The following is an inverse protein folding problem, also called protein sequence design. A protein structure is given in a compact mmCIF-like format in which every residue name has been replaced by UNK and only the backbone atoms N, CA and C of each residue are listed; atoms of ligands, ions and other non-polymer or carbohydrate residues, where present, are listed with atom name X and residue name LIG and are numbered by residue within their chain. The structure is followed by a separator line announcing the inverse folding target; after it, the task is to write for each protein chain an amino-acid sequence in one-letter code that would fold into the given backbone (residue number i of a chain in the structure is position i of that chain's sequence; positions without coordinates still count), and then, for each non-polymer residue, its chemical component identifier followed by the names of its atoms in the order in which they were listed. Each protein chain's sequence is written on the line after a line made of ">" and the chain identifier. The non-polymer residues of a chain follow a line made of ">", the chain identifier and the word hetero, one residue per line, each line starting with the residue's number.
data_IF_488138180652
#
_entry.id   IF_488138180652
#
_cell.length_a   1.000
_cell.length_b   1.000
_cell.length_c   1.000
_cell.angle_alpha   90.00
_cell.angle_beta   90.00
_cell.angle_gamma   90.00
#
_symmetry.space_group_name_H-M   'P 1'
#
loop_
_entity.id
_entity.type
_entity.pdbx_description
1 polymer ?
#
# COMPACT_ATOMS: atom_id res chain seq x y z
N UNK A 1 -0.40 12.06 4.35
CA UNK A 1 -1.28 12.74 5.16
C UNK A 1 -2.80 12.41 5.33
N UNK A 2 -3.73 12.43 3.76
CA UNK A 2 -4.67 12.11 3.55
C UNK A 2 -5.18 10.50 4.25
N UNK A 3 -4.25 9.66 3.69
CA UNK A 3 -4.19 8.17 4.34
C UNK A 3 -4.29 7.86 5.77
N UNK A 4 -3.38 8.94 6.20
CA UNK A 4 -2.83 8.64 8.14
C UNK A 4 -3.92 8.82 8.69
N UNK A 5 -4.95 10.04 7.83
CA UNK A 5 -6.20 10.61 8.50
C UNK A 5 -7.33 9.10 7.87
N UNK A 6 -7.61 9.05 7.46
CA UNK A 6 -8.11 7.71 7.27
C UNK A 6 -8.00 6.47 7.70
N UNK A 7 -6.53 6.10 8.18
CA UNK A 7 -6.32 4.59 8.84
C UNK A 7 -6.38 5.05 10.42
N UNK A 8 -6.18 6.36 10.72
CA UNK A 8 -7.02 6.65 11.91
C UNK A 8 -8.68 6.87 12.15
N UNK A 9 -9.10 7.40 10.97
CA UNK A 9 -10.70 7.43 11.48
C UNK A 9 -11.78 6.11 10.97
N UNK A 10 -10.92 5.27 10.56
CA UNK A 10 -11.44 3.66 10.00
C UNK A 10 -11.37 2.79 9.89
N UNK A 11 -10.12 2.69 11.63
CA UNK A 11 -9.31 1.57 12.50
C UNK A 11 -9.02 0.78 11.79
N UNK A 12 -8.22 0.95 10.19
CA UNK A 12 -7.58 -0.33 9.24
C UNK A 12 -6.87 0.46 9.00
N UNK A 13 -5.23 -0.15 8.22
CA UNK A 13 -4.61 0.74 7.21
C UNK A 13 -5.25 0.68 5.70
N UNK A 14 -5.78 2.31 5.32
CA UNK A 14 -5.50 2.78 4.01
C UNK A 14 -4.81 2.94 2.99
N UNK A 15 -4.43 2.85 1.83
CA UNK A 15 -3.85 3.04 0.57
C UNK A 15 -4.76 3.20 0.26
N UNK A 16 -4.44 4.90 -0.44
CA UNK A 16 -5.36 5.36 -1.73
C UNK A 16 -4.73 4.68 -3.00
N UNK A 17 -5.35 4.40 -3.77
CA UNK A 17 -5.05 3.80 -5.30
C UNK A 17 -5.24 5.32 -6.41
N UNK A 18 -6.59 6.01 -5.90
CA UNK A 18 -7.01 6.76 -6.52
C UNK A 18 -7.74 7.96 -5.94
N UNK A 19 -7.73 9.24 -6.47
CA UNK A 19 -8.34 10.40 -6.31
C UNK A 19 -9.36 10.56 -7.20
N UNK A 20 -10.49 10.72 -7.04
CA UNK A 20 -11.88 10.54 -8.09
C UNK A 20 -12.23 12.16 -8.13
N UNK A 21 -13.11 11.90 -9.55
CA UNK A 21 -13.65 13.74 -9.31
C UNK A 21 -14.77 13.44 -8.41
N UNK A 22 -14.67 14.75 -7.59
CA UNK A 22 -15.47 15.08 -6.65
C UNK A 22 -16.65 15.92 -7.04
N UNK A 23 -17.13 15.93 -7.72
CA UNK A 23 -18.62 16.23 -8.91
C UNK A 23 -19.13 14.98 -9.48
N UNK A 24 -20.18 14.61 -8.82
CA UNK A 24 -20.71 13.28 -9.67
C UNK A 24 -21.38 13.85 -10.99
N UNK A 25 -21.51 12.62 -11.80
CA UNK A 25 -21.88 13.04 -13.09
C UNK A 25 -23.40 12.92 -13.15
N UNK A 26 -24.11 14.00 -13.89
CA UNK A 26 -25.41 14.09 -13.94
C UNK A 26 -25.96 13.53 -15.55
N UNK A 27 -26.75 12.03 -15.07
CA UNK A 27 -26.54 11.21 -15.95
C UNK A 27 -27.95 11.55 -16.98
N UNK A 28 -29.09 12.95 -16.29
CA UNK A 28 -29.56 13.48 -17.07
C UNK A 28 -30.21 14.61 -16.46
N UNK A 29 -30.69 15.92 -17.29
CA UNK A 29 -30.84 17.21 -16.90
C UNK A 29 -31.36 17.57 -15.70
N UNK A 30 -32.12 16.83 -15.33
CA UNK A 30 -32.99 17.01 -13.52
C UNK A 30 -32.20 16.75 -12.96
N UNK A 31 -31.10 15.41 -12.75
CA UNK A 31 -30.48 14.68 -11.77
C UNK A 31 -29.75 16.04 -10.86
N UNK A 32 -30.27 15.95 -9.63
CA UNK A 32 -29.58 17.13 -8.73
C UNK A 32 -28.29 16.58 -8.83
N UNK A 33 -27.46 17.98 -8.99
CA UNK A 33 -25.47 17.73 -8.62
C UNK A 33 -25.43 17.79 -7.18
N UNK A 34 -24.69 16.62 -7.12
CA UNK A 34 -23.72 16.05 -6.02
C UNK A 34 -22.33 16.12 -5.83
N UNK A 35 -21.98 17.49 -4.52
CA UNK A 35 -20.36 17.34 -4.86
C UNK A 35 -20.10 17.03 -3.47
N UNK A 36 -19.06 16.63 -3.30
CA UNK A 36 -18.51 15.86 -2.30
C UNK A 36 -16.79 16.97 -2.44
N UNK A 37 -16.06 17.19 -1.16
CA UNK A 37 -15.05 17.44 -0.98
C UNK A 37 -13.54 16.96 -1.42
N UNK A 38 -14.01 15.50 -1.05
CA UNK A 38 -12.41 14.27 -1.53
C UNK A 38 -13.49 13.27 -1.99
N UNK A 39 -13.13 12.66 -2.85
CA UNK A 39 -13.69 11.20 -3.45
C UNK A 39 -12.34 10.19 -3.78
N UNK A 40 -12.42 9.59 -3.13
CA UNK A 40 -11.23 8.65 -3.03
C UNK A 40 -11.55 6.70 -3.45
N UNK A 41 -10.70 6.49 -4.08
CA UNK A 41 -10.43 4.99 -4.21
C UNK A 41 -9.58 4.27 -3.56
N UNK A 42 -9.71 3.46 -2.25
CA UNK A 42 -8.59 2.35 -1.87
C UNK A 42 -8.12 1.10 -2.27
N UNK A 43 -7.10 0.89 -2.27
CA UNK A 43 -6.66 -0.32 -3.04
C UNK A 43 -7.22 -2.06 -3.19
N UNK A 44 -8.36 -1.37 -2.19
CA UNK A 44 -9.65 -2.84 -2.17
C UNK A 44 -10.68 -2.59 -3.10
N UNK A 45 -10.40 -1.28 -3.57
CA UNK A 45 -11.91 -1.07 -4.83
C UNK A 45 -12.51 -0.07 -4.05
N UNK A 46 -12.83 -0.17 -2.79
CA UNK A 46 -13.94 0.84 -1.64
C UNK A 46 -13.74 2.27 -2.06
N UNK A 47 -14.82 2.63 -2.10
CA UNK A 47 -14.92 4.47 -2.33
C UNK A 47 -14.97 5.31 -1.00
N UNK A 48 -14.35 6.52 -0.76
CA UNK A 48 -14.08 7.20 0.49
C UNK A 48 -14.63 8.65 -0.15
N UNK A 49 -15.76 9.03 0.28
CA UNK A 49 -16.15 10.10 0.39
C UNK A 49 -15.95 11.18 1.98
N UNK A 50 -15.19 12.34 1.75
CA UNK A 50 -15.08 13.04 2.40
C UNK A 50 -15.89 14.77 2.74
N UNK A 51 -16.73 14.82 3.64
CA UNK A 51 -17.41 16.31 2.98
C UNK A 51 -17.02 17.24 4.64
N UNK A 52 -16.89 18.06 4.25
CA UNK A 52 -16.31 19.10 5.12
C UNK A 52 -17.51 20.66 5.16
N UNK A 53 -18.25 20.37 6.53
CA UNK A 53 -19.57 21.18 6.21
C UNK A 53 -19.09 22.44 7.55
N UNK A 54 -19.54 23.66 6.88
CA UNK A 54 -19.34 24.77 7.86
C UNK A 54 -21.03 24.92 8.23
N UNK A 55 -21.31 24.95 7.81
CA UNK A 55 -22.59 25.52 7.32
C UNK A 55 -24.02 24.56 7.75
N UNK A 56 -24.92 24.72 9.12
CA UNK A 56 -25.83 24.20 9.48
C UNK A 56 -27.07 24.01 7.58
N UNK A 57 -27.21 22.27 7.82
CA UNK A 57 -28.14 21.89 6.80
C UNK A 57 -29.32 21.30 7.22
N UNK A 58 -30.80 21.23 7.04
CA UNK A 58 -31.71 20.76 7.56
C UNK A 58 -32.04 19.30 7.06
N UNK A 59 -31.58 18.70 6.16
CA UNK A 59 -31.29 18.22 5.27
C UNK A 59 -30.24 17.52 5.23
N UNK A 60 -29.52 17.63 5.80
CA UNK A 60 -27.47 16.92 5.57
C UNK A 60 -27.65 15.62 5.49
N UNK A 61 -28.30 14.91 6.11
CA UNK A 61 -28.41 13.56 6.70
C UNK A 61 -28.83 12.72 5.20
N UNK A 62 -30.11 12.99 4.71
CA UNK A 62 -30.27 12.82 3.52
C UNK A 62 -28.96 13.62 2.18
N UNK A 63 -28.73 14.49 2.41
CA UNK A 63 -28.17 14.86 1.25
C UNK A 63 -26.75 13.56 1.27
N UNK A 64 -26.07 13.38 2.67
CA UNK A 64 -25.13 12.33 2.71
C UNK A 64 -25.78 11.04 2.53
N UNK A 65 -26.95 10.38 2.86
CA UNK A 65 -27.54 9.89 1.83
C UNK A 65 -27.42 9.28 0.11
N UNK A 66 -28.10 10.33 -0.39
CA UNK A 66 -28.31 10.41 -1.62
C UNK A 66 -26.96 10.60 -2.16
N UNK A 67 -25.75 11.49 -1.87
CA UNK A 67 -24.07 11.19 -2.37
C UNK A 67 -24.08 9.62 -2.44
N UNK A 68 -24.17 9.08 -1.34
CA UNK A 68 -23.63 7.43 -1.17
C UNK A 68 -24.98 7.03 -2.02
N UNK A 69 -25.65 6.73 -1.96
CA UNK A 69 -26.51 6.32 -3.37
C UNK A 69 -26.04 6.63 -4.66
N UNK A 70 -25.48 7.63 -4.85
CA UNK A 70 -25.24 7.72 -5.88
C UNK A 70 -23.45 7.20 -6.36
N UNK A 71 -22.79 7.63 -5.37
CA UNK A 71 -22.09 6.69 -5.44
C UNK A 71 -21.44 5.30 -5.74
N UNK A 72 -22.64 4.99 -5.05
CA UNK A 72 -22.58 3.32 -5.25
C UNK A 72 -23.21 3.05 -6.56
N UNK A 73 -24.05 3.86 -7.08
CA UNK A 73 -24.64 3.27 -8.54
C UNK A 73 -23.76 4.13 -9.70
N UNK A 74 -23.07 4.61 -9.88
CA UNK A 74 -21.90 5.24 -10.26
C UNK A 74 -20.43 4.27 -10.76
N UNK A 75 -20.62 3.32 -9.59
CA UNK A 75 -19.77 2.44 -10.38
C UNK A 75 -20.33 0.96 -10.46
N UNK A 76 -21.76 0.98 -11.03
CA UNK A 76 -22.57 -0.23 -11.45
C UNK A 76 -23.17 0.27 -12.97
N UNK A 77 -22.77 -0.67 -13.88
CA UNK A 77 -23.13 0.06 -15.06
C UNK A 77 -24.20 -1.46 -15.63
N UNK A 78 -24.88 -1.23 -16.45
CA UNK A 78 -25.81 -1.74 -17.19
C UNK A 78 -25.25 -3.17 -17.82
N UNK A 79 -25.97 -4.46 -17.39
CA UNK A 79 -25.78 -5.62 -17.82
C UNK A 79 -24.32 -6.41 -16.91
N UNK A 80 -24.05 -5.72 -16.00
CA UNK A 80 -22.78 -5.88 -14.91
C UNK A 80 -24.01 -7.11 -13.73
N UNK A 81 -23.22 -7.37 -13.18
CA UNK A 81 -24.01 -8.15 -11.72
C UNK A 81 -23.53 -7.31 -10.90
N UNK A 82 -24.15 -7.68 -9.26
CA UNK A 82 -23.93 -7.02 -8.41
C UNK A 82 -23.16 -7.12 -7.67
N UNK A 83 -21.72 -8.27 -8.07
CA UNK A 83 -20.32 -8.34 -7.77
C UNK A 83 -19.73 -6.83 -7.38
N UNK A 84 -19.95 -6.54 -8.68
CA UNK A 84 -19.78 -5.00 -9.32
C UNK A 84 -19.72 -3.57 -7.96
N UNK A 85 -20.35 -3.89 -7.12
CA UNK A 85 -21.01 -2.77 -6.08
C UNK A 85 -19.47 -2.92 -5.07
N UNK A 86 -18.83 -1.42 -4.60
CA UNK A 86 -18.29 -0.86 -4.21
C UNK A 86 -18.85 -0.42 -2.56
N UNK A 87 -18.11 -0.91 -1.63
CA UNK A 87 -18.37 -0.66 -0.38
C UNK A 87 -18.33 1.05 -0.36
N UNK A 88 -19.21 1.84 0.40
CA UNK A 88 -18.84 3.16 0.21
C UNK A 88 -18.53 3.53 2.17
N UNK A 89 -17.48 4.75 2.08
CA UNK A 89 -17.07 5.30 3.69
C UNK A 89 -17.77 6.50 3.38
N UNK A 90 -18.69 7.13 3.91
CA UNK A 90 -19.08 8.69 4.33
C UNK A 90 -18.38 9.20 5.36
N UNK A 91 -17.33 9.80 5.47
CA UNK A 91 -16.97 10.69 6.28
C UNK A 91 -17.38 12.01 6.60
N UNK A 92 -18.55 12.50 7.52
CA UNK A 92 -18.43 14.16 7.57
C UNK A 92 -18.16 14.41 8.60
N UNK A 93 -16.98 16.14 8.28
CA UNK A 93 -16.54 16.74 9.42
C UNK A 93 -17.26 17.72 9.26
N UNK A 94 -17.86 18.19 10.84
CA UNK A 94 -18.87 19.12 10.85
C UNK A 94 -18.67 20.04 12.22
N UNK A 95 -18.62 21.41 11.31
CA UNK A 95 -18.56 22.35 12.19
C UNK A 95 -19.63 23.34 12.77
N UNK A 96 -20.73 22.55 12.37
CA UNK A 96 -22.04 22.94 12.95
C UNK A 96 -22.73 21.85 14.02
N UNK A 97 -23.69 22.46 15.01
CA UNK A 97 -24.56 21.51 15.57
C UNK A 97 -25.54 20.88 14.94
N UNK A 98 -25.27 19.24 14.31
CA UNK A 98 -26.61 18.56 14.10
C UNK A 98 -27.84 18.35 14.47
N UNK A 99 -27.54 17.96 16.07
CA UNK A 99 -28.58 17.56 16.90
C UNK A 99 -28.09 17.35 18.33
N UNK A 100 -28.81 16.38 18.68
CA UNK A 100 -29.02 16.40 20.14
C UNK A 100 -28.01 14.86 20.54
N UNK A 101 -26.73 14.97 21.06
CA UNK A 101 -25.98 13.76 21.65
C UNK A 101 -24.49 14.05 22.43
N UNK A 102 -23.78 13.56 23.01
CA UNK A 102 -23.00 13.47 24.07
C UNK A 102 -21.44 13.35 23.32
N UNK A 103 -21.40 12.73 22.52
CA UNK A 103 -20.12 12.64 21.60
C UNK A 103 -20.25 13.71 20.35
N UNK A 104 -18.51 13.37 20.54
CA UNK A 104 -18.06 14.47 18.85
C UNK A 104 -17.73 13.09 17.98
N UNK A 105 -17.46 11.81 18.25
CA UNK A 105 -17.72 11.12 17.19
C UNK A 105 -18.65 10.17 16.86
N UNK A 106 -19.65 10.03 15.72
CA UNK A 106 -20.98 8.87 15.65
C UNK A 106 -20.19 7.98 14.30
N UNK A 107 -20.43 6.62 14.37
CA UNK A 107 -20.08 5.74 13.59
C UNK A 107 -21.41 4.96 13.35
N UNK A 108 -21.96 4.96 12.33
CA UNK A 108 -23.43 4.03 11.59
C UNK A 108 -22.82 2.98 11.00
N UNK A 109 -22.96 1.94 11.58
CA UNK A 109 -22.91 0.69 10.18
C UNK A 109 -24.14 0.20 10.21
N UNK A 110 -24.83 -0.53 9.31
CA UNK A 110 -25.47 -2.00 9.15
C UNK A 110 -25.01 -3.05 9.82
N UNK A 111 -26.23 -3.19 11.00
CA UNK A 111 -26.33 -4.95 11.60
C UNK A 111 -27.54 -5.35 11.47
N UNK A 112 -27.24 -6.60 10.84
CA UNK A 112 -28.66 -7.55 10.87
C UNK A 112 -28.61 -8.06 12.13
N UNK A 113 -29.27 -8.02 13.71
CA UNK A 113 -29.16 -8.97 14.65
C UNK A 113 -30.66 -9.54 14.36
N UNK A 114 -30.48 -11.52 14.69
CA UNK A 114 -32.23 -11.86 14.59
C UNK A 114 -32.80 -11.66 16.09
N UNK A 115 -33.92 -11.13 15.83
CA UNK A 115 -34.74 -10.63 16.74
C UNK A 115 -35.67 -11.72 17.76
N UNK A 116 -35.09 -12.84 18.20
CA UNK A 116 -35.28 -13.68 18.77
C UNK A 116 -34.02 -14.25 19.49
N UNK A 117 -32.98 -14.35 19.23
CA UNK A 117 -31.55 -15.10 19.23
C UNK A 117 -30.46 -14.24 19.35
N UNK A 118 -30.76 -12.78 19.13
CA UNK A 118 -29.67 -11.55 19.22
C UNK A 118 -28.23 -11.67 18.46
N UNK A 119 -28.27 -12.98 17.54
CA UNK A 119 -27.06 -13.49 16.55
C UNK A 119 -26.79 -12.26 15.45
N UNK A 120 -25.74 -11.92 15.06
CA UNK A 120 -24.99 -11.26 13.86
C UNK A 120 -25.41 -12.10 12.36
N UNK A 121 -26.23 -11.78 11.56
CA UNK A 121 -26.27 -12.16 10.54
C UNK A 121 -25.14 -12.57 9.65
N UNK A 122 -24.88 -13.76 9.23
CA UNK A 122 -23.46 -13.67 8.55
C UNK A 122 -24.09 -14.41 6.55
N UNK A 123 -23.83 -13.39 5.56
CA UNK A 123 -24.34 -13.71 4.14
C UNK A 123 -23.16 -14.41 3.66
N UNK A 124 -23.81 -15.19 2.99
CA UNK A 124 -22.53 -15.87 1.73
C UNK A 124 -22.44 -15.30 0.66
N UNK A 125 -21.32 -15.13 0.52
CA UNK A 125 -20.90 -14.24 -0.71
C UNK A 125 -20.06 -15.39 -1.62
N UNK A 126 -20.03 -14.55 -3.11
CA UNK A 126 -18.97 -15.95 -4.30
C UNK A 126 -17.76 -14.41 -3.88
N UNK A 127 -16.53 -14.62 -3.70
CA UNK A 127 -15.39 -14.21 -4.19
C UNK A 127 -14.51 -15.00 -4.48
N UNK A 128 -13.61 -14.60 -5.51
CA UNK A 128 -12.72 -15.52 -6.41
C UNK A 128 -13.18 -16.95 -6.32
N UNK A 129 -14.50 -17.05 -6.80
CA UNK A 129 -14.88 -18.39 -7.60
C UNK A 129 -15.00 -19.15 -5.75
N UNK A 130 -14.82 -18.66 -4.79
CA UNK A 130 -15.04 -19.37 -3.74
C UNK A 130 -16.43 -18.63 -2.91
N UNK A 131 -16.96 -19.81 -2.08
CA UNK A 131 -18.40 -19.06 -1.40
C UNK A 131 -17.55 -18.49 -0.18
N UNK A 132 -17.59 -17.13 0.61
CA UNK A 132 -17.07 -16.59 1.62
C UNK A 132 -18.06 -16.19 2.56
N UNK A 133 -18.01 -16.43 3.81
CA UNK A 133 -19.05 -15.21 4.36
C UNK A 133 -19.04 -14.17 5.07
N UNK A 134 -19.63 -13.17 4.79
CA UNK A 134 -19.30 -11.64 5.04
C UNK A 134 -20.51 -11.14 6.17
N UNK A 135 -20.03 -10.01 6.88
CA UNK A 135 -21.05 -9.36 7.35
C UNK A 135 -21.48 -8.86 6.51
N UNK A 136 -22.74 -7.93 6.70
CA UNK A 136 -23.57 -7.02 6.20
C UNK A 136 -22.73 -5.65 6.04
N UNK A 137 -22.22 -5.22 7.65
CA UNK A 137 -21.23 -4.07 7.67
C UNK A 137 -19.88 -3.78 6.30
N UNK A 138 -19.68 -5.66 5.90
CA UNK A 138 -18.86 -5.00 4.64
C UNK A 138 -19.33 -4.62 3.52
N UNK A 139 -20.73 -4.75 3.44
CA UNK A 139 -21.25 -4.63 1.92
C UNK A 139 -21.61 -3.26 1.85
N UNK A 140 -22.51 -3.16 3.00
CA UNK A 140 -23.55 -1.93 3.35
C UNK A 140 -22.55 -0.48 3.82
N UNK A 141 -22.56 0.71 2.79
CA UNK A 141 -22.03 1.91 3.43
C UNK A 141 -21.93 2.30 4.64
N UNK A 142 -20.52 2.68 5.26
CA UNK A 142 -20.26 2.84 6.09
C UNK A 142 -20.49 4.41 6.37
N UNK A 143 -21.17 4.99 7.85
CA UNK A 143 -20.70 6.62 7.69
C UNK A 143 -20.47 6.88 9.09
N UNK A 144 -19.50 8.12 8.93
CA UNK A 144 -18.64 8.29 10.25
C UNK A 144 -19.10 10.06 10.03
N UNK A 145 -19.92 10.53 11.51
CA UNK A 145 -19.93 11.61 11.97
C UNK A 145 -18.80 12.49 12.63
N UNK A 146 -18.28 13.38 12.72
CA UNK A 146 -17.17 14.00 13.31
C UNK A 146 -17.69 14.97 13.68
N UNK A 147 -18.12 15.67 15.06
CA UNK A 147 -18.50 16.98 15.70
C UNK A 147 -17.37 17.74 16.18
N UNK A 148 -16.98 18.61 15.36
CA UNK A 148 -15.48 18.83 15.81
C UNK A 148 -15.34 20.03 17.15
N UNK A 149 -16.70 20.60 17.00
CA UNK A 149 -17.27 21.47 17.77
C UNK A 149 -17.15 21.19 19.34
N UNK A 150 -17.40 19.79 19.50
CA UNK A 150 -17.90 19.10 20.79
C UNK A 150 -16.98 18.41 21.08
N UNK A 151 -15.43 18.10 20.15
CA UNK A 151 -14.51 17.91 21.19
C UNK A 151 -14.10 18.80 22.55
N UNK A 152 -13.60 18.56 23.12
CA UNK A 152 -13.36 19.25 24.59
C UNK A 152 -12.41 18.45 25.51
N UNK A 153 -12.01 17.34 25.03
CA UNK A 153 -11.13 16.46 25.86
C UNK A 153 -9.74 17.27 25.52
N UNK A 154 -8.85 16.57 26.18
CA UNK A 154 -7.26 16.56 26.18
C UNK A 154 -7.06 15.23 24.99
N UNK A 155 -6.48 15.86 23.74
CA UNK A 155 -5.98 14.70 22.78
C UNK A 155 -4.86 13.57 23.55
N UNK A 156 -5.72 12.25 23.72
CA UNK A 156 -4.70 11.39 23.95
C UNK A 156 -4.49 10.11 22.77
N UNK A 157 -5.33 10.24 22.04
CA UNK A 157 -5.18 9.09 20.88
C UNK A 157 -5.10 9.44 19.30
N UNK A 158 -4.19 8.98 18.88
CA UNK A 158 -4.52 9.50 17.00
C UNK A 158 -5.60 9.97 16.52
N UNK A 159 -6.50 9.80 16.88
CA UNK A 159 -7.84 9.99 16.34
C UNK A 159 -8.03 11.44 17.30
N UNK A 160 -8.04 11.66 18.37
CA UNK A 160 -7.93 12.89 19.36
C UNK A 160 -7.26 13.79 18.84
N UNK A 161 -6.11 13.47 18.24
CA UNK A 161 -5.38 14.23 18.06
C UNK A 161 -5.53 14.87 16.53
N UNK A 162 -6.48 14.24 15.24
CA UNK A 162 -6.45 14.27 14.30
C UNK A 162 -8.30 15.92 14.53
N UNK A 163 -8.58 14.95 15.54
CA UNK A 163 -10.09 15.99 15.86
C UNK A 163 -9.45 17.05 16.33
N UNK A 164 -8.58 17.27 17.31
CA UNK A 164 -7.85 18.39 17.56
C UNK A 164 -7.18 19.78 16.65
N UNK A 165 -6.92 18.62 16.02
CA UNK A 165 -5.99 19.34 14.67
C UNK A 165 -7.03 20.35 13.43
N UNK A 166 -8.49 19.52 13.64
CA UNK A 166 -9.30 19.83 12.77
C UNK A 166 -10.38 21.03 13.11
N UNK A 167 -10.44 21.44 14.98
CA UNK A 167 -10.66 22.22 15.48
C UNK A 167 -9.74 23.27 15.69
N UNK A 168 -8.77 23.36 15.94
CA UNK A 168 -7.98 24.23 16.45
C UNK A 168 -6.59 24.53 16.10
N UNK A 169 -6.54 23.88 14.89
CA UNK A 169 -5.20 24.00 13.48
C UNK A 169 -4.10 23.39 14.71
N UNK A 170 -4.18 22.64 15.94
CA UNK A 170 -3.10 23.00 17.12
C UNK A 170 -2.46 21.19 16.08
N UNK A 171 -1.04 20.66 15.93
CA UNK A 171 -0.40 19.91 16.02
C UNK A 171 0.52 19.76 17.31
N UNK A 172 0.51 18.49 17.94
CA UNK A 172 1.21 18.74 19.17
C UNK A 172 2.38 18.08 18.64
N UNK A 173 3.92 18.65 19.41
CA UNK A 173 4.98 17.99 19.32
C UNK A 173 5.26 17.03 19.68
N UNK A 174 5.54 15.86 18.69
CA UNK A 174 5.77 14.25 19.23
C UNK A 174 4.96 13.75 18.88
N UNK A 175 3.54 13.84 18.17
CA UNK A 175 2.82 13.54 17.54
C UNK A 175 2.82 11.93 17.37
N UNK A 176 2.27 10.90 17.57
CA UNK A 176 1.92 9.72 17.16
C UNK A 176 0.50 9.87 15.90
N UNK A 177 0.25 10.25 15.68
CA UNK A 177 -1.11 10.19 14.78
C UNK A 177 -0.63 10.47 13.17
N UNK A 178 -0.40 9.52 12.70
CA UNK A 178 -0.44 8.92 11.38
C UNK A 178 -0.96 9.99 10.40
N UNK A 179 0.05 10.70 9.38
CA UNK A 179 -0.04 11.70 8.76
C UNK A 179 -0.43 13.23 9.35
N UNK A 180 -0.11 13.56 10.50
CA UNK A 180 -0.37 14.69 10.98
C UNK A 180 0.84 15.21 10.75
N UNK A 181 1.95 14.93 10.90
CA UNK A 181 3.96 15.12 10.86
C UNK A 181 3.74 16.22 9.49
N UNK A 182 2.84 14.79 8.24
CA UNK A 182 3.04 15.39 6.88
C UNK A 182 2.33 16.79 6.99
N UNK A 183 1.19 16.93 7.84
CA UNK A 183 -0.17 18.34 7.64
C UNK A 183 1.21 19.07 8.54
N UNK A 184 1.60 19.04 9.76
CA UNK A 184 2.80 19.95 9.61
C UNK A 184 3.50 20.78 8.70
N UNK A 185 4.25 19.82 8.05
CA UNK A 185 5.30 20.25 7.23
C UNK A 185 4.37 20.88 6.09
N UNK A 186 3.45 20.67 6.04
CA UNK A 186 2.67 21.62 5.19
C UNK A 186 2.04 22.86 5.64
N UNK A 187 1.70 22.85 6.37
CA UNK A 187 1.01 24.29 7.33
C UNK A 187 2.38 25.39 7.11
N UNK A 188 3.32 24.36 7.52
CA UNK A 188 4.83 25.17 7.87
C UNK A 188 4.99 25.92 6.51
N UNK A 189 4.98 24.92 5.27
CA UNK A 189 5.29 25.60 3.89
C UNK A 189 4.49 26.61 3.60
N UNK A 190 2.97 26.84 3.71
CA UNK A 190 2.02 27.21 3.65
C UNK A 190 2.27 28.96 4.35
N UNK A 191 2.60 29.03 5.56
CA UNK A 191 3.21 29.48 6.26
C UNK A 191 4.14 30.46 5.58
N UNK A 192 5.57 30.38 5.37
CA UNK A 192 5.92 30.74 4.21
C UNK A 192 5.83 31.78 3.17
N UNK A 193 7.05 32.79 3.47
CA UNK A 193 6.80 34.10 2.26
C UNK A 193 7.45 33.34 0.82
N UNK A 194 6.93 34.10 -0.10
CA UNK A 194 6.65 33.40 -1.76
C UNK A 194 8.79 33.26 -1.94
N UNK A 195 9.74 34.36 -0.99
CA UNK A 195 11.00 33.91 -1.08
C UNK A 195 11.43 33.43 -0.37
N UNK A 196 11.02 32.84 0.72
CA UNK A 196 11.18 31.74 1.95
C UNK A 196 10.49 30.21 1.25
N UNK A 197 9.30 30.17 0.43
CA UNK A 197 9.19 29.10 -0.54
C UNK A 197 9.96 28.88 -1.70
N UNK A 198 10.21 29.76 -2.17
CA UNK A 198 11.40 29.36 -3.60
C UNK A 198 12.46 28.59 -3.02
N UNK A 199 12.98 29.70 -2.05
CA UNK A 199 14.22 29.16 -1.29
C UNK A 199 14.31 27.31 -0.91
N UNK A 200 12.99 27.13 -0.31
CA UNK A 200 12.63 26.13 0.20
C UNK A 200 12.61 24.69 -0.86
N UNK A 201 11.91 25.21 -2.01
CA UNK A 201 11.74 24.26 -3.47
C UNK A 201 13.26 23.46 -3.53
N UNK A 202 14.18 25.04 -4.04
CA UNK A 202 15.18 24.75 -4.55
C UNK A 202 16.44 24.05 -4.10
N UNK A 203 16.36 24.02 -2.18
CA UNK A 203 16.47 23.29 -1.58
C UNK A 203 16.24 21.70 -1.16
N UNK A 204 14.85 21.58 -2.07
CA UNK A 204 13.98 20.19 -1.77
C UNK A 204 14.51 19.75 -3.43
N UNK A 205 14.80 20.70 -4.14
CA UNK A 205 15.59 19.76 -5.95
C UNK A 205 16.40 19.55 -5.80
N UNK A 206 17.56 20.34 -4.81
CA UNK A 206 18.71 19.97 -4.51
C UNK A 206 18.98 18.51 -4.05
N UNK A 207 18.38 18.22 -3.06
CA UNK A 207 18.51 17.06 -2.48
C UNK A 207 17.94 15.99 -3.31
N UNK A 208 16.61 15.89 -3.84
CA UNK A 208 16.18 15.15 -5.18
C UNK A 208 17.86 14.50 -5.93
N UNK A 209 17.88 15.84 -6.17
CA UNK A 209 19.17 15.33 -8.01
C UNK A 209 20.40 14.32 -7.12
N UNK A 210 20.85 14.57 -5.97
CA UNK A 210 21.85 14.73 -4.75
C UNK A 210 21.18 13.15 -4.61
N UNK A 211 19.94 12.86 -4.24
CA UNK A 211 19.78 11.36 -4.31
C UNK A 211 19.40 10.69 -5.65
N UNK A 212 19.25 10.96 -7.04
CA UNK A 212 19.33 10.72 -8.08
C UNK A 212 20.69 9.78 -8.54
N UNK A 213 21.50 10.87 -8.41
CA UNK A 213 23.00 11.12 -8.78
C UNK A 213 23.72 9.88 -7.98
N UNK A 214 23.63 9.84 -6.45
CA UNK A 214 23.52 8.51 -5.40
C UNK A 214 22.65 7.41 -6.08
N UNK A 215 21.97 7.28 -6.26
CA UNK A 215 20.86 6.06 -6.82
C UNK A 215 21.50 5.56 -7.66
N UNK A 216 21.79 6.37 -8.90
CA UNK A 216 22.76 5.84 -10.43
C UNK A 216 23.75 5.39 -10.33
N UNK A 217 24.67 6.24 -9.34
CA UNK A 217 26.15 5.46 -9.30
C UNK A 217 26.03 4.51 -8.54
N UNK A 218 24.92 3.66 -7.35
CA UNK A 218 24.84 2.78 -6.84
C UNK A 218 24.29 1.93 -7.99
N UNK A 219 23.12 1.86 -8.68
CA UNK A 219 23.03 1.12 -9.75
C UNK A 219 24.25 0.56 -10.29
N UNK A 220 25.07 1.83 -11.03
CA UNK A 220 25.84 1.36 -11.90
C UNK A 220 26.86 1.08 -11.67
N UNK A 221 27.41 1.32 -9.81
CA UNK A 221 28.89 0.39 -9.56
C UNK A 221 28.20 -1.39 -9.09
N UNK A 222 26.91 -1.45 -8.82
CA UNK A 222 25.98 -3.13 -9.12
C UNK A 222 26.24 -3.33 -10.19
N UNK A 223 26.42 -2.80 -11.05
CA UNK A 223 26.23 -3.42 -12.56
C UNK A 223 27.38 -3.75 -12.93
N UNK A 224 28.40 -3.16 -12.80
CA UNK A 224 29.77 -3.27 -13.20
C UNK A 224 30.49 -4.46 -11.91
N UNK A 225 30.23 -4.35 -10.69
CA UNK A 225 30.59 -5.75 -9.63
C UNK A 225 29.58 -6.91 -9.99
N UNK A 226 28.75 -7.18 -10.79
CA UNK A 226 27.85 -8.16 -11.36
C UNK A 226 29.08 -8.50 -12.32
N UNK A 227 29.05 -7.82 -13.43
CA UNK A 227 30.16 -8.18 -14.63
C UNK A 227 31.26 -8.50 -14.45
N UNK A 228 31.75 -7.90 -13.60
CA UNK A 228 33.19 -8.37 -13.42
C UNK A 228 33.56 -9.60 -12.13
N UNK A 229 32.23 -10.07 -11.47
CA UNK A 229 32.18 -11.08 -10.58
C UNK A 229 31.59 -12.43 -11.54
N UNK A 230 31.09 -12.54 -12.63
CA UNK A 230 30.79 -12.81 -13.95
C UNK A 230 31.62 -13.78 -14.57
N UNK A 231 32.74 -12.46 -14.79
CA UNK A 231 33.37 -12.52 -15.46
C UNK A 231 35.00 -13.29 -15.00
N UNK A 232 35.10 -13.36 -13.88
CA UNK A 232 36.16 -13.97 -13.02
C UNK A 232 35.76 -15.44 -12.42
N UNK A 233 34.42 -15.26 -12.14
CA UNK A 233 33.78 -16.62 -11.68
C UNK A 233 33.89 -17.65 -13.06
N UNK A 234 33.84 -17.10 -14.63
CA UNK A 234 33.97 -18.11 -15.57
C UNK A 234 35.17 -18.24 -16.28
N UNK A 235 36.16 -17.89 -15.92
CA UNK A 235 37.43 -17.78 -15.89
C UNK A 235 38.12 -18.62 -14.94
N UNK A 236 37.47 -18.51 -13.52
CA UNK A 236 38.54 -19.69 -12.57
C UNK A 236 37.63 -20.96 -12.93
N UNK A 237 36.20 -20.68 -13.25
CA UNK A 237 35.66 -22.44 -13.69
C UNK A 237 36.24 -23.20 -14.97
N UNK A 238 36.61 -22.20 -15.81
CA UNK A 238 37.33 -22.88 -17.19
C UNK A 238 38.42 -23.52 -16.97
N UNK A 239 39.70 -23.07 -16.03
CA UNK A 239 40.48 -23.53 -15.53
C UNK A 239 40.31 -24.63 -15.05
N UNK A 240 39.45 -24.51 -13.90
CA UNK A 240 39.13 -25.84 -12.69
C UNK A 240 38.85 -27.33 -13.83
N UNK A 241 37.88 -27.04 -14.67
CA UNK A 241 37.57 -27.91 -15.93
C UNK A 241 38.32 -27.89 -16.57
N UNK A 242 39.25 -27.52 -16.81
CA UNK A 242 40.36 -27.82 -17.60
C UNK A 242 41.21 -28.70 -16.67
N UNK A 243 41.33 -28.86 -15.36
CA UNK A 243 42.64 -29.19 -15.29
C UNK A 243 42.11 -30.37 -14.01
N UNK A 244 40.75 -30.77 -14.24
CA UNK A 244 39.60 -31.93 -14.04
C UNK A 244 39.70 -32.66 -15.43
N UNK A 245 39.20 -32.08 -16.19
CA UNK A 245 39.42 -32.68 -17.31
C UNK A 245 40.54 -33.71 -17.59
N UNK A 246 41.23 -33.02 -17.56
CA UNK A 246 43.09 -33.67 -17.98
C UNK A 246 43.29 -34.66 -17.08
N UNK A 247 42.92 -34.61 -15.38
CA UNK A 247 42.96 -35.77 -14.21
C UNK A 247 42.09 -36.74 -14.63
N UNK A 248 41.25 -36.44 -15.22
CA UNK A 248 40.16 -37.83 -15.42
C UNK A 248 40.42 -38.24 -16.97
N UNK A 249 41.10 -38.14 -18.07
CA UNK A 249 41.60 -38.53 -19.58
C UNK A 249 42.67 -39.15 -18.62
N UNK A 250 44.22 -38.99 -17.83
CA UNK A 250 45.00 -39.91 -17.34
C UNK A 250 44.49 -40.92 -16.42
N UNK A 251 43.32 -40.57 -15.66
CA UNK A 251 42.86 -41.66 -14.89
C UNK A 251 42.27 -42.78 -16.09
N UNK A 252 41.55 -42.69 -17.01
CA UNK A 252 40.89 -43.59 -17.97
C UNK A 252 41.95 -43.79 -18.71
N UNK A 253 43.04 -43.16 -19.29
CA UNK A 253 44.06 -43.83 -20.26
C UNK A 253 45.15 -45.13 -19.44
N UNK A 254 45.13 -44.72 -18.18
CA UNK A 254 45.74 -45.72 -16.94
C UNK A 254 45.14 -46.77 -16.95
N UNK A 255 43.54 -46.89 -16.16
CA UNK A 255 42.80 -47.94 -17.05
C UNK A 255 42.89 -48.85 -17.78
N UNK A 256 42.49 -47.99 -19.08
CA UNK A 256 42.60 -49.19 -20.44
C UNK A 256 44.13 -49.67 -20.36
N UNK A 257 45.03 -48.92 -20.01
CA UNK A 257 46.34 -49.58 -19.79
C UNK A 257 46.89 -50.75 -19.56
N UNK A 258 45.91 -50.56 -17.87
CA UNK A 258 46.21 -51.78 -16.79
C UNK A 258 45.09 -52.96 -17.88
N UNK A 259 44.24 -52.53 -18.53
CA UNK A 259 43.35 -53.27 -19.08
C UNK A 259 44.07 -54.39 -20.13
N UNK A 260 44.76 -53.69 -20.92
CA UNK A 260 45.85 -53.87 -22.05
C UNK A 260 46.66 -54.56 -21.66
N UNK A 261 46.83 -55.09 -20.27
CA UNK A 261 48.49 -55.66 -19.70
C UNK A 261 49.83 -54.89 -19.83
N UNK A 262 49.40 -53.38 -19.86
CA UNK A 262 51.02 -53.49 -19.72
C UNK A 262 51.52 -53.26 -18.50
N UNK A 263 52.87 -53.19 -18.20
CA UNK A 263 53.48 -53.01 -16.65
C UNK A 263 52.81 -51.64 -16.44
N UNK A 264 52.96 -51.95 -14.89
CA UNK A 264 52.62 -50.85 -13.99
C UNK A 264 53.85 -49.37 -14.09
N UNK A 265 55.17 -50.09 -14.50
CA UNK A 265 56.04 -48.72 -14.62
C UNK A 265 56.03 -47.98 -16.01
N UNK A 266 55.48 -48.79 -16.94
CA UNK A 266 54.68 -48.15 -18.39
C UNK A 266 53.38 -47.55 -17.51
N UNK A 267 53.12 -47.90 -17.39
CA UNK A 267 51.14 -46.88 -17.21
C UNK A 267 52.26 -45.63 -16.09
N UNK A 268 52.68 -45.42 -14.95
CA UNK A 268 53.31 -44.30 -15.05
C UNK A 268 54.19 -43.65 -15.53
N UNK A 269 54.77 -44.01 -16.51
CA UNK A 269 55.47 -43.22 -17.32
C UNK A 269 54.49 -42.42 -18.34
N UNK A 270 53.33 -43.29 -18.73
CA UNK A 270 52.99 -42.81 -19.78
C UNK A 270 51.73 -41.77 -19.39
N UNK A 271 51.32 -41.99 -18.03
CA UNK A 271 50.14 -41.09 -17.59
C UNK A 271 50.76 -39.99 -16.98
N UNK A 272 51.91 -40.56 -16.13
CA UNK A 272 52.34 -38.92 -15.30
C UNK A 272 51.42 -39.16 -14.17
N UNK A 273 50.99 -40.84 -13.55
CA UNK A 273 50.07 -40.98 -12.59
C UNK A 273 50.71 -41.87 -11.47
N UNK A 274 50.87 -41.39 -10.27
CA UNK A 274 51.79 -42.55 -9.05
C UNK A 274 51.58 -44.02 -8.61
N UNK A 275 51.97 -44.56 -8.37
CA UNK A 275 51.69 -46.28 -8.49
C UNK A 275 50.74 -46.43 -7.37
N UNK A 276 50.53 -45.57 -6.56
CA UNK A 276 49.26 -45.22 -5.75
C UNK A 276 47.86 -45.04 -6.05
N UNK A 277 48.01 -44.07 -6.97
CA UNK A 277 46.98 -43.67 -7.63
C UNK A 277 46.56 -44.94 -9.26
N UNK A 278 47.33 -45.07 -9.88
CA UNK A 278 46.96 -46.57 -10.56
C UNK A 278 46.64 -47.83 -9.89
N UNK A 279 46.68 -47.61 -8.44
CA UNK A 279 46.72 -48.80 -7.52
C UNK A 279 44.58 -48.59 -6.85
N UNK A 280 45.01 -47.79 -6.95
CA UNK A 280 43.30 -46.68 -6.34
C UNK A 280 42.37 -47.15 -7.07
N UNK A 281 42.54 -47.20 -8.94
CA UNK A 281 42.07 -47.67 -9.90
C UNK A 281 40.53 -48.92 -10.36
#
# INVERSE_FOLDING_TARGET
>A
MLEGFLTVFLGEQIKIEEILESEGYQQMADDKFNRVDIKAKNTKGDIILIEIQNTRELYYLERVLYGVAKAVTEHLHLGQDYSGVKKVYSISILYFDIGVGTDYLYHGQNQFVGVHTHDHLQVNTKERGAIVKRLPSEIFPEYILVRVNEFDKVAVTPLEEWVRYLKDGIITSGTTAPGLEEAREKLRYYSMSPEERYAYDEHLNAIMIQNDVLSTAKFEGREEGLAEGLAEGREEGLIEGREEGRVEERLETARRMRSDGLSMEMVVRYTGLSEEEINNL
#
